data_IF_207876592359
#
_entry.id   IF_207876592359
#
_cell.length_a   1.000
_cell.length_b   1.000
_cell.length_c   1.000
_cell.angle_alpha   90.00
_cell.angle_beta   90.00
_cell.angle_gamma   90.00
#
_symmetry.space_group_name_H-M   'P 1'
#
loop_
_entity.id
_entity.type
_entity.pdbx_description
1 polymer ?
#
# COMPACT_ATOMS: atom_id res chain seq x y z
N UNK A 1 -22.60 -1.55 -16.96
CA UNK A 1 -22.00 -2.21 -16.96
C UNK A 1 -22.81 -3.45 -18.59
N UNK A 2 -22.05 -3.81 -19.03
CA UNK A 2 -22.66 -4.73 -20.29
C UNK A 2 -21.91 -6.02 -20.51
N UNK A 3 -22.23 -7.08 -20.73
CA UNK A 3 -21.73 -8.58 -20.71
C UNK A 3 -21.19 -8.79 -19.44
N UNK A 4 -20.97 -8.37 -18.55
CA UNK A 4 -20.32 -8.42 -17.40
C UNK A 4 -19.08 -7.67 -16.94
N UNK A 5 -18.91 -6.86 -18.24
CA UNK A 5 -18.23 -5.72 -18.21
C UNK A 5 -18.27 -4.47 -18.17
N UNK A 6 -17.22 -3.49 -17.00
CA UNK A 6 -17.58 -2.23 -16.63
C UNK A 6 -16.60 -1.68 -17.28
N UNK A 7 -17.31 -0.41 -17.78
CA UNK A 7 -17.18 0.77 -18.14
C UNK A 7 -17.28 2.18 -17.73
N UNK A 8 -17.03 3.60 -17.62
CA UNK A 8 -17.18 4.61 -17.16
C UNK A 8 -17.42 5.76 -18.12
N UNK A 9 -18.79 6.23 -18.11
CA UNK A 9 -19.24 7.41 -19.35
C UNK A 9 -19.90 8.89 -18.11
N UNK A 10 -19.30 9.37 -19.02
CA UNK A 10 -20.02 11.19 -18.24
C UNK A 10 -21.21 11.04 -18.47
N UNK A 11 -22.13 11.77 -17.57
CA UNK A 11 -23.46 12.21 -17.93
C UNK A 11 -24.03 12.33 -19.45
N UNK A 12 -22.89 13.31 -19.98
CA UNK A 12 -23.60 13.44 -21.34
C UNK A 12 -23.19 12.18 -22.43
N UNK A 13 -22.85 11.48 -21.68
CA UNK A 13 -22.60 9.88 -22.70
C UNK A 13 -21.01 10.08 -23.45
N UNK A 14 -20.15 10.72 -22.87
CA UNK A 14 -18.98 10.24 -23.43
C UNK A 14 -18.44 9.80 -22.45
N UNK A 15 -16.95 8.29 -23.58
CA UNK A 15 -16.63 7.41 -22.65
C UNK A 15 -15.40 7.96 -22.07
N UNK A 16 -15.66 7.38 -20.29
CA UNK A 16 -14.34 8.34 -19.64
C UNK A 16 -13.42 6.75 -19.53
N UNK A 17 -14.02 5.68 -19.13
CA UNK A 17 -13.44 4.25 -18.93
C UNK A 17 -13.98 3.30 -20.30
N UNK A 18 -13.12 2.38 -20.40
CA UNK A 18 -13.63 1.70 -21.93
C UNK A 18 -14.32 0.46 -21.13
N UNK A 19 -15.46 -0.15 -21.73
CA UNK A 19 -16.50 -1.10 -21.26
C UNK A 19 -15.62 -2.28 -21.57
N UNK A 20 -14.38 -2.21 -20.85
CA UNK A 20 -13.63 -3.78 -20.96
C UNK A 20 -12.82 -4.21 -19.93
N UNK A 21 -13.43 -3.75 -18.81
CA UNK A 21 -12.30 -4.29 -17.34
C UNK A 21 -13.73 -5.30 -16.42
N UNK A 22 -13.45 -6.09 -15.68
CA UNK A 22 -13.92 -7.29 -14.86
C UNK A 22 -13.98 -6.30 -13.28
N UNK A 23 -13.84 -5.04 -13.23
CA UNK A 23 -14.52 -4.28 -12.24
C UNK A 23 -13.31 -3.22 -12.36
N UNK A 24 -13.93 -1.70 -11.62
CA UNK A 24 -13.63 -0.85 -11.45
C UNK A 24 -13.54 -0.35 -10.40
N UNK A 25 -12.75 -0.14 -9.58
CA UNK A 25 -12.82 0.33 -8.02
C UNK A 25 -12.98 1.89 -8.53
N UNK A 26 -14.19 2.35 -7.99
CA UNK A 26 -14.73 3.98 -7.83
C UNK A 26 -13.77 4.57 -6.48
N UNK A 27 -12.83 5.89 -6.96
CA UNK A 27 -12.27 6.18 -6.33
C UNK A 27 -13.04 6.97 -5.00
N UNK A 28 -12.62 6.93 -3.99
CA UNK A 28 -13.50 7.87 -2.79
C UNK A 28 -13.70 9.46 -2.95
N UNK A 29 -12.68 10.35 -3.77
CA UNK A 29 -12.67 11.63 -3.73
C UNK A 29 -13.29 11.64 -5.25
N UNK A 30 -13.71 13.01 -5.14
CA UNK A 30 -14.59 13.62 -6.49
C UNK A 30 -13.13 14.05 -7.34
N UNK A 31 -13.65 13.99 -8.92
CA UNK A 31 -12.61 14.72 -9.74
C UNK A 31 -11.32 13.39 -9.69
N UNK A 32 -11.27 12.44 -9.06
CA UNK A 32 -9.95 11.59 -9.59
C UNK A 32 -9.51 11.59 -10.79
N UNK A 33 -8.27 11.48 -11.14
CA UNK A 33 -7.81 11.59 -12.63
C UNK A 33 -7.40 9.80 -12.67
N UNK A 34 -7.67 9.00 -11.52
CA UNK A 34 -6.42 7.76 -11.37
C UNK A 34 -7.57 6.89 -10.77
N UNK A 35 -7.90 5.51 -11.29
CA UNK A 35 -8.43 4.39 -11.17
C UNK A 35 -8.36 2.84 -11.20
N UNK A 36 -8.12 2.56 -10.38
CA UNK A 36 -7.74 1.12 -10.95
C UNK A 36 -9.19 0.67 -11.56
N UNK A 37 -8.59 -0.86 -12.37
CA UNK A 37 -9.01 -0.95 -12.97
C UNK A 37 -8.88 -2.76 -12.96
N UNK A 38 -9.86 -3.91 -13.20
CA UNK A 38 -9.52 -5.18 -13.31
C UNK A 38 -9.66 -5.61 -14.63
N UNK A 39 -8.24 -6.83 -14.86
CA UNK A 39 -8.58 -7.08 -16.40
C UNK A 39 -8.61 -8.77 -15.87
N UNK A 40 -8.70 -9.13 -16.85
CA UNK A 40 -9.26 -11.01 -17.01
C UNK A 40 -8.04 -11.83 -16.11
N UNK A 41 -7.35 -11.40 -15.75
CA UNK A 41 -5.86 -12.17 -15.14
C UNK A 41 -6.10 -12.06 -13.47
N UNK A 42 -7.48 -11.18 -13.25
CA UNK A 42 -8.09 -11.31 -11.91
C UNK A 42 -6.95 -10.01 -10.86
N UNK A 43 -6.01 -8.98 -11.56
CA UNK A 43 -5.49 -8.38 -11.65
C UNK A 43 -5.61 -6.96 -11.82
N UNK A 44 -5.36 -5.91 -10.47
CA UNK A 44 -5.73 -4.63 -10.29
C UNK A 44 -4.17 -3.66 -11.18
N UNK A 45 -5.11 -2.89 -12.41
CA UNK A 45 -4.05 -2.17 -13.09
C UNK A 45 -4.72 -0.20 -13.20
N UNK A 46 -3.54 0.20 -12.91
CA UNK A 46 -3.46 1.11 -12.91
C UNK A 46 -4.09 2.16 -14.00
N UNK A 47 -5.37 3.00 -13.92
CA UNK A 47 -5.81 3.61 -15.44
C UNK A 47 -5.86 5.40 -15.07
N UNK A 48 -5.70 6.32 -16.19
CA UNK A 48 -5.74 7.47 -16.19
C UNK A 48 -6.40 8.04 -16.67
N UNK A 49 -7.81 8.42 -16.66
CA UNK A 49 -8.83 8.79 -17.77
C UNK A 49 -8.47 10.03 -18.35
N UNK A 50 -7.69 11.01 -18.00
CA UNK A 50 -7.29 12.37 -18.49
C UNK A 50 -6.22 11.91 -19.79
N UNK A 51 -5.43 11.35 -19.26
CA UNK A 51 -4.68 10.69 -20.42
C UNK A 51 -4.69 9.14 -21.37
N UNK A 52 -5.86 8.31 -21.07
CA UNK A 52 -6.05 7.24 -21.59
C UNK A 52 -5.38 6.30 -20.91
N UNK A 53 -4.09 6.39 -20.21
CA UNK A 53 -3.20 5.45 -19.84
C UNK A 53 -3.38 4.45 -19.01
N UNK A 54 -3.05 3.20 -19.35
CA UNK A 54 -3.27 2.12 -18.28
C UNK A 54 -1.34 1.66 -18.09
N UNK A 55 -1.07 1.14 -17.20
CA UNK A 55 0.39 1.09 -16.61
C UNK A 55 -0.07 -0.58 -16.63
N UNK A 56 1.11 -0.95 -16.67
CA UNK A 56 1.41 -2.28 -17.15
C UNK A 56 1.46 -3.11 -15.87
N UNK A 57 1.96 -2.46 -14.53
CA UNK A 57 1.89 -3.46 -13.63
C UNK A 57 0.51 -3.49 -12.63
N UNK A 58 0.94 -5.37 -12.97
CA UNK A 58 -0.82 -5.83 -12.38
C UNK A 58 -0.81 -5.90 -10.62
N UNK A 59 -1.80 -5.82 -9.69
CA UNK A 59 -1.90 -6.12 -8.32
C UNK A 59 -2.51 -6.57 -7.93
N UNK A 60 -2.91 -7.19 -7.02
CA UNK A 60 -3.52 -8.48 -6.55
C UNK A 60 -4.74 -7.67 -5.49
N UNK A 61 -4.01 -7.00 -5.12
CA UNK A 61 -5.01 -5.71 -3.94
C UNK A 61 -4.49 -4.52 -3.96
N UNK A 62 -5.67 -3.42 -4.14
CA UNK A 62 -5.39 -2.22 -4.29
C UNK A 62 -6.40 -1.40 -3.86
N UNK A 63 -5.67 -0.07 -2.32
CA UNK A 63 -6.93 1.07 -2.24
C UNK A 63 -6.74 2.27 -3.09
N UNK A 64 -8.10 2.92 -2.95
CA UNK A 64 -8.11 4.41 -4.18
C UNK A 64 -6.53 5.32 -3.48
N UNK A 65 -6.50 6.30 -4.47
CA UNK A 65 -5.38 6.99 -4.26
C UNK A 65 -6.25 8.36 -3.85
N UNK A 66 -4.58 8.36 -2.48
CA UNK A 66 -5.34 9.71 -1.54
C UNK A 66 -3.67 10.09 -1.18
N UNK A 67 -4.17 11.10 -1.35
CA UNK A 67 -2.53 12.69 -1.39
C UNK A 67 -1.88 11.88 -2.77
N UNK A 68 -2.25 11.50 -3.63
CA UNK A 68 -1.32 11.28 -4.70
C UNK A 68 -0.69 9.97 -4.58
N UNK A 69 -1.11 8.89 -3.78
CA UNK A 69 -0.26 7.92 -3.34
C UNK A 69 -1.32 6.54 -2.93
N UNK A 70 -1.40 5.69 -3.44
CA UNK A 70 -2.50 4.25 -3.31
C UNK A 70 -1.55 3.46 -2.24
N UNK A 71 -2.15 2.32 -1.50
CA UNK A 71 -1.76 1.19 -1.38
C UNK A 71 -1.90 0.23 -2.01
N UNK A 72 -0.95 -0.95 -2.40
CA UNK A 72 -1.42 -1.94 -3.67
C UNK A 72 -0.55 -2.75 -3.12
N UNK A 73 -1.42 -4.38 -2.98
CA UNK A 73 -0.57 -5.70 -2.65
C UNK A 73 -0.13 -6.26 -4.03
N UNK A 74 1.48 -6.54 -4.12
CA UNK A 74 1.93 -6.98 -5.35
C UNK A 74 1.72 -8.62 -5.55
N UNK A 75 1.54 -9.22 -6.46
CA UNK A 75 1.33 -10.34 -6.71
C UNK A 75 2.75 -11.27 -5.68
N UNK A 76 2.64 -11.92 -5.12
CA UNK A 76 3.37 -12.93 -4.57
C UNK A 76 4.37 -12.22 -3.37
N UNK A 77 3.83 -11.10 -3.10
CA UNK A 77 4.11 -10.28 -1.54
C UNK A 77 4.33 -11.12 -0.90
N UNK A 78 5.50 -11.54 0.11
CA UNK A 78 5.72 -12.30 1.45
C UNK A 78 6.02 -10.79 2.55
N UNK A 79 5.49 -11.17 3.71
CA UNK A 79 5.82 -10.47 4.96
C UNK A 79 6.42 -11.62 5.40
N UNK A 80 7.77 -11.03 6.51
CA UNK A 80 8.89 -11.04 6.96
C UNK A 80 8.00 -11.63 8.56
N UNK A 81 8.51 -12.34 9.54
CA UNK A 81 7.73 -12.62 10.65
C UNK A 81 8.53 -11.91 11.74
N UNK A 82 8.99 -10.66 11.77
CA UNK A 82 9.77 -9.34 12.40
C UNK A 82 8.54 -8.67 13.67
N UNK A 83 9.63 -8.08 14.71
CA UNK A 83 8.83 -7.73 15.41
C UNK A 83 8.29 -6.66 14.95
N UNK A 84 8.91 -5.77 13.76
CA UNK A 84 8.22 -4.49 13.21
C UNK A 84 7.30 -4.81 12.62
N UNK A 85 7.24 -5.98 11.43
CA UNK A 85 5.92 -6.60 11.09
C UNK A 85 4.86 -6.87 11.74
N UNK A 86 5.02 -7.33 12.74
CA UNK A 86 3.48 -7.83 14.06
C UNK A 86 2.89 -6.72 14.66
N UNK A 87 4.41 -5.76 14.71
CA UNK A 87 3.82 -4.32 15.87
C UNK A 87 2.96 -3.44 14.66
N UNK A 88 3.08 -3.21 12.95
CA UNK A 88 2.23 -2.85 12.31
C UNK A 88 0.66 -3.09 12.49
N UNK A 89 0.47 -4.33 13.28
CA UNK A 89 -0.86 -4.49 12.99
C UNK A 89 -1.91 -4.48 14.19
N UNK A 90 -1.41 -3.47 14.76
CA UNK A 90 -1.67 -3.02 16.20
C UNK A 90 -1.54 -1.78 16.49
N UNK A 91 -2.85 -0.56 17.13
CA UNK A 91 -2.45 0.90 17.60
C UNK A 91 -1.24 0.45 18.57
N UNK A 92 -0.66 2.17 18.43
CA UNK A 92 0.25 2.23 19.45
C UNK A 92 -0.31 1.63 20.66
N UNK A 93 0.93 1.36 22.01
CA UNK A 93 1.29 0.88 23.30
C UNK A 93 0.57 -0.17 23.31
N UNK A 94 0.48 -1.22 22.57
CA UNK A 94 -0.25 -2.50 22.50
C UNK A 94 0.72 -3.28 23.27
N UNK A 95 -0.15 -4.28 24.25
CA UNK A 95 0.82 -5.53 25.04
C UNK A 95 1.97 -6.14 23.85
N UNK A 96 3.06 -6.29 24.35
CA UNK A 96 3.98 -6.72 23.50
C UNK A 96 3.68 -8.45 23.57
N UNK A 97 3.10 -9.06 24.63
CA UNK A 97 2.69 -10.65 24.90
C UNK A 97 2.13 -10.34 23.49
N UNK A 98 0.97 -9.88 23.00
CA UNK A 98 -0.11 -9.74 21.76
C UNK A 98 0.36 -9.96 20.64
N UNK A 99 1.32 -8.76 20.39
CA UNK A 99 2.10 -8.56 19.31
C UNK A 99 3.18 -9.66 18.71
N UNK A 100 3.86 -10.26 19.71
CA UNK A 100 5.02 -11.47 19.79
C UNK A 100 3.48 -13.02 19.03
N UNK A 101 2.68 -12.78 19.55
CA UNK A 101 1.68 -13.90 19.20
C UNK A 101 0.86 -13.93 17.88
N UNK A 102 1.23 -12.84 17.06
CA UNK A 102 0.49 -12.87 15.80
C UNK A 102 1.44 -13.58 14.68
N UNK A 103 0.71 -14.09 13.51
CA UNK A 103 2.12 -13.88 12.30
C UNK A 103 1.55 -12.74 10.97
N UNK A 104 2.64 -12.16 10.76
CA UNK A 104 1.91 -10.95 10.01
C UNK A 104 1.35 -11.85 8.82
N UNK A 105 2.04 -12.89 8.02
CA UNK A 105 1.55 -13.76 6.53
C UNK A 105 0.37 -13.96 6.41
N UNK A 106 -0.04 -14.32 8.11
CA UNK A 106 -1.53 -14.80 8.25
C UNK A 106 -2.67 -14.06 8.38
N UNK A 107 -2.25 -12.17 8.00
CA UNK A 107 -3.01 -10.95 7.92
C UNK A 107 -2.18 -10.37 6.78
N UNK A 108 -1.48 -10.91 5.48
CA UNK A 108 -1.24 -10.39 4.42
C UNK A 108 -2.23 -9.45 3.48
N UNK A 109 -3.83 -9.56 4.37
CA UNK A 109 -4.37 -8.49 3.89
C UNK A 109 -4.35 -7.26 4.22
N UNK A 110 -3.57 -6.97 5.52
CA UNK A 110 -3.39 -5.83 5.78
C UNK A 110 -2.07 -5.02 4.73
N UNK A 111 -1.78 -5.46 4.56
CA UNK A 111 0.15 -4.91 3.46
C UNK A 111 -0.21 -4.89 2.09
N UNK A 112 0.49 -4.05 2.05
CA UNK A 112 0.97 -3.64 0.55
C UNK A 112 2.48 -2.64 0.64
N UNK A 113 2.50 -2.25 -0.63
CA UNK A 113 3.50 -0.98 -1.13
C UNK A 113 2.75 0.24 -1.56
N UNK A 114 3.35 1.54 -1.25
CA UNK A 114 3.25 2.70 -1.71
C UNK A 114 3.44 2.89 -3.12
N UNK A 115 2.67 3.07 -4.20
CA UNK A 115 2.83 3.55 -5.45
C UNK A 115 2.17 5.28 -5.58
N UNK A 116 2.55 5.62 -6.44
CA UNK A 116 2.34 7.02 -6.82
C UNK A 116 1.45 7.41 -8.24
N UNK A 117 0.74 8.35 -8.41
CA UNK A 117 -0.08 8.55 -10.03
C UNK A 117 0.52 8.55 -11.46
N UNK A 118 2.12 8.28 -10.82
CA UNK A 118 2.47 7.64 -12.14
C UNK A 118 3.18 5.89 -12.18
N UNK A 119 2.83 5.59 -11.14
CA UNK A 119 3.09 3.92 -10.82
C UNK A 119 4.16 3.61 -10.66
N UNK A 120 4.49 4.81 -10.03
CA UNK A 120 6.20 4.40 -9.56
C UNK A 120 6.04 3.86 -8.04
N UNK A 121 7.03 3.22 -7.60
CA UNK A 121 7.26 2.39 -6.41
C UNK A 121 7.86 3.43 -5.56
N UNK A 122 6.83 4.14 -4.62
CA UNK A 122 7.51 4.84 -3.92
C UNK A 122 8.18 4.31 -2.83
N UNK A 123 7.79 2.93 -1.72
CA UNK A 123 7.74 2.52 -0.59
C UNK A 123 7.35 0.64 -0.89
N UNK A 124 8.28 -0.30 -0.85
CA UNK A 124 8.22 -1.30 -1.33
C UNK A 124 8.65 -2.12 -0.42
N UNK A 125 8.38 -2.05 1.14
CA UNK A 125 8.64 -2.59 2.21
C UNK A 125 7.56 -2.51 3.04
N UNK A 126 6.68 -4.07 3.68
CA UNK A 126 5.31 -3.92 3.93
C UNK A 126 4.92 -3.23 4.91
N UNK A 127 3.68 -2.28 4.31
CA UNK A 127 3.39 -1.08 5.07
C UNK A 127 1.60 -1.74 5.40
N UNK A 128 1.45 -1.91 7.43
CA UNK A 128 0.02 -2.30 7.19
C UNK A 128 -0.88 -1.08 6.50
N UNK A 129 -1.94 -1.12 6.50
CA UNK A 129 -3.76 -0.14 6.74
C UNK A 129 -3.49 0.75 7.14
N UNK A 130 -3.37 0.16 8.82
CA UNK A 130 -3.32 1.24 9.68
C UNK A 130 -1.77 2.11 9.61
N UNK A 131 -0.62 1.50 9.48
CA UNK A 131 0.29 2.79 9.35
C UNK A 131 0.38 3.52 8.00
N UNK A 132 -0.25 3.23 6.79
CA UNK A 132 -0.08 3.98 5.77
C UNK A 132 0.17 5.58 5.51
N UNK A 133 -0.57 6.08 6.60
CA UNK A 133 -0.48 7.48 6.25
C UNK A 133 0.45 7.97 7.25
N UNK A 134 0.95 7.23 8.07
CA UNK A 134 2.23 7.77 8.74
C UNK A 134 3.30 7.35 8.05
N UNK A 135 3.63 6.25 7.40
CA UNK A 135 4.05 6.69 6.07
C UNK A 135 4.61 7.61 5.03
N UNK A 136 3.21 7.75 4.43
CA UNK A 136 2.99 9.09 3.48
C UNK A 136 3.70 10.30 4.29
N UNK A 137 3.40 10.50 5.66
CA UNK A 137 4.08 11.78 6.35
C UNK A 137 5.18 11.49 6.21
N UNK A 138 5.96 10.73 6.28
CA UNK A 138 7.77 10.29 5.88
C UNK A 138 8.17 10.59 4.89
N UNK A 139 7.38 10.19 3.66
CA UNK A 139 7.67 10.19 2.52
C UNK A 139 7.18 11.64 2.59
N UNK A 140 6.53 12.64 2.54
CA UNK A 140 6.07 13.96 2.02
C UNK A 140 6.98 15.14 2.78
N UNK A 141 7.71 14.34 4.04
CA UNK A 141 9.22 15.21 4.44
C UNK A 141 10.44 15.10 4.05
N UNK A 142 10.49 13.90 2.88
CA UNK A 142 11.77 13.88 2.45
C UNK A 142 11.40 13.84 0.81
N UNK A 143 10.18 14.69 0.50
CA UNK A 143 10.12 15.52 -0.90
C UNK A 143 9.88 14.19 -1.90
N UNK A 144 9.27 12.81 -1.17
CA UNK A 144 8.85 11.91 -2.23
C UNK A 144 9.83 11.47 -2.86
N UNK A 145 11.70 11.61 -2.96
CA UNK A 145 12.62 11.13 -3.56
C UNK A 145 12.73 9.53 -3.20
N UNK A 146 13.56 8.98 -4.44
CA UNK A 146 13.73 7.62 -3.87
C UNK A 146 14.51 7.48 -2.49
N UNK A 147 14.00 6.74 -2.05
CA UNK A 147 14.43 6.38 -0.33
C UNK A 147 15.70 4.72 -0.57
N UNK A 148 16.45 5.23 0.07
CA UNK A 148 17.20 4.00 0.19
C UNK A 148 16.95 2.93 1.30
N UNK A 149 17.50 1.46 1.39
CA UNK A 149 16.80 0.57 2.11
C UNK A 149 16.65 0.67 3.84
N UNK A 150 17.79 1.44 4.13
CA UNK A 150 17.85 1.91 5.60
C UNK A 150 17.23 3.41 5.71
N UNK A 151 16.58 3.89 4.64
CA UNK A 151 15.86 4.76 5.01
C UNK A 151 14.51 4.16 5.52
N UNK A 152 14.05 3.33 4.68
CA UNK A 152 12.89 2.79 4.80
C UNK A 152 12.54 2.07 5.74
N UNK A 153 13.58 1.25 6.39
CA UNK A 153 13.36 0.34 7.16
C UNK A 153 13.45 1.56 9.12
N UNK A 154 14.44 2.57 8.86
CA UNK A 154 13.95 3.55 9.53
C UNK A 154 13.06 4.37 9.90
N UNK A 155 12.01 4.94 8.97
CA UNK A 155 10.92 4.96 8.76
C UNK A 155 9.89 4.47 9.91
N UNK A 156 10.14 2.43 9.03
CA UNK A 156 9.09 1.13 9.95
C UNK A 156 9.48 1.72 11.12
N UNK A 157 10.72 1.17 11.86
CA UNK A 157 11.38 1.18 12.82
C UNK A 157 10.55 2.19 14.21
N UNK A 158 10.58 4.06 13.28
CA UNK A 158 10.21 4.95 14.00
C UNK A 158 8.55 4.99 13.87
N UNK A 159 7.74 5.02 13.29
CA UNK A 159 6.61 5.06 13.15
C UNK A 159 5.70 3.82 13.88
N UNK A 160 6.71 2.54 14.79
CA UNK A 160 6.36 1.41 15.15
C UNK A 160 6.65 0.89 16.96
N UNK A 161 7.49 2.45 16.78
CA UNK A 161 8.24 2.32 18.32
C UNK A 161 7.38 2.56 19.60
N UNK A 162 6.33 3.13 19.43
CA UNK A 162 5.48 2.91 20.21
C UNK A 162 4.91 1.71 20.69
N UNK A 163 5.06 0.58 19.66
CA UNK A 163 4.33 -0.92 19.59
C UNK A 163 5.79 -1.93 19.89
N UNK A 164 7.17 -1.43 20.06
CA UNK A 164 8.27 -1.97 20.18
C UNK A 164 8.90 -2.42 21.81
N UNK A 165 9.30 -3.39 22.31
CA UNK A 165 9.75 -3.49 23.44
C UNK A 165 10.60 -4.41 23.39
N UNK A 166 11.89 -3.57 24.15
CA UNK A 166 13.24 -4.36 23.89
C UNK A 166 13.83 -5.28 25.15
N UNK A 167 14.13 -5.95 25.20
CA UNK A 167 14.59 -7.16 26.34
C UNK A 167 16.23 -6.33 26.23
N UNK A 168 16.26 -5.63 27.72
CA UNK A 168 17.35 -4.86 28.06
C UNK A 168 18.83 -6.14 28.08
N UNK A 169 18.06 -7.38 28.44
CA UNK A 169 18.85 -8.40 28.89
C UNK A 169 19.62 -8.94 27.43
N UNK A 170 18.79 -8.79 26.20
CA UNK A 170 19.38 -9.52 25.42
C UNK A 170 19.74 -8.95 23.97
N UNK A 171 20.56 -9.94 23.14
CA UNK A 171 21.54 -8.69 22.26
C UNK A 171 20.56 -8.51 21.04
N UNK A 172 19.90 -7.51 20.79
CA UNK A 172 19.09 -7.36 19.61
C UNK A 172 19.65 -7.34 18.30
N UNK A 173 18.78 -8.29 17.31
CA UNK A 173 19.20 -8.37 15.77
C UNK A 173 19.59 -7.12 15.23
N UNK A 174 20.89 -6.58 14.28
CA UNK A 174 20.86 -5.85 13.55
C UNK A 174 19.70 -5.42 12.72
N UNK A 175 18.85 -6.25 12.54
CA UNK A 175 17.92 -5.94 11.49
C UNK A 175 16.46 -4.95 12.91
N UNK A 176 16.82 -4.59 14.37
CA UNK A 176 16.06 -3.77 15.04
C UNK A 176 16.50 -2.56 15.56
N UNK A 177 18.37 -2.21 15.14
CA UNK A 177 18.92 -0.91 14.86
C UNK A 177 18.27 0.09 14.74
N UNK A 178 18.09 1.19 14.49
CA UNK A 178 18.11 2.44 13.77
C UNK A 178 20.00 2.90 13.81
N UNK A 179 20.47 3.02 12.84
CA UNK A 179 21.90 3.41 12.81
C UNK A 179 21.60 5.12 12.38
#
# INVERSE_FOLDING_TARGET
MKDSLWGAYSASGNKIIPLSYKKIVLPSERGCQDFWVMKSDSLFYHFNVTSQKIYDLGYEAVANFSKGIAHVRPVGMKIENSEVNRSQLFAPNTNHKDIASVNPEGRRECFGYLVNTNDVVLFDLPVSTTYVELVMEQLKKRGNRKLTEAEKKNILLDITKENRSYDLNSVLDEDEWNY
#
